data_IF_381710823527
#
_entry.id   IF_381710823527
#
_cell.length_a   1.000
_cell.length_b   1.000
_cell.length_c   1.000
_cell.angle_alpha   90.00
_cell.angle_beta   90.00
_cell.angle_gamma   90.00
#
_symmetry.space_group_name_H-M   'P 1'
#
loop_
_entity.id
_entity.type
_entity.pdbx_description
1 polymer ?
#
# COMPACT_ATOMS: atom_id res chain seq x y z
N UNK A 1 -41.63 83.13 17.74
CA UNK A 1 -40.68 83.02 18.25
C UNK A 1 -39.69 81.35 18.26
N UNK A 2 -39.08 81.24 17.73
CA UNK A 2 -38.17 81.92 16.78
C UNK A 2 -37.58 80.69 15.86
N UNK A 3 -37.57 80.54 14.38
CA UNK A 3 -36.86 81.13 13.25
C UNK A 3 -35.87 79.82 12.73
N UNK A 4 -36.55 79.65 11.51
CA UNK A 4 -35.62 79.00 10.14
C UNK A 4 -34.31 79.36 10.36
N UNK A 5 -33.36 78.24 9.93
CA UNK A 5 -32.68 78.33 8.70
C UNK A 5 -31.54 77.09 8.82
N UNK A 6 -32.21 76.01 7.49
CA UNK A 6 -32.06 75.97 6.34
C UNK A 6 -30.54 75.67 5.20
N UNK A 7 -29.78 74.71 5.17
CA UNK A 7 -28.96 74.46 4.08
C UNK A 7 -27.74 74.24 4.20
N UNK A 8 -26.83 73.33 3.99
CA UNK A 8 -26.60 72.40 3.07
C UNK A 8 -25.62 71.03 2.97
N UNK A 9 -25.67 70.05 2.19
CA UNK A 9 -25.30 69.90 0.94
C UNK A 9 -23.29 69.80 1.23
N UNK A 10 -23.39 68.20 1.10
CA UNK A 10 -22.26 67.12 0.25
C UNK A 10 -20.52 67.14 0.67
N UNK A 11 -20.05 66.29 0.61
CA UNK A 11 -18.79 65.63 0.57
C UNK A 11 -17.70 65.97 1.77
N UNK A 12 -16.76 64.76 1.87
CA UNK A 12 -15.57 64.07 1.09
C UNK A 12 -15.34 62.76 2.45
N UNK A 13 -14.87 61.57 1.65
CA UNK A 13 -14.05 61.05 2.32
C UNK A 13 -13.00 61.42 2.87
N UNK A 14 -12.54 60.62 4.21
CA UNK A 14 -10.95 60.67 4.31
C UNK A 14 -10.63 59.01 4.99
N UNK A 15 -10.25 57.95 4.65
CA UNK A 15 -10.05 57.15 5.37
C UNK A 15 -8.99 57.49 6.13
N UNK A 16 -9.21 56.49 7.66
CA UNK A 16 -7.87 56.49 8.60
C UNK A 16 -7.83 55.52 9.57
N UNK A 17 -7.59 53.92 8.54
CA UNK A 17 -7.50 52.64 9.39
C UNK A 17 -7.49 52.53 10.55
N UNK A 18 -8.76 51.59 11.22
CA UNK A 18 -8.51 51.21 12.51
C UNK A 18 -8.96 49.73 12.25
N UNK A 19 -7.96 49.05 12.07
CA UNK A 19 -7.67 47.15 12.21
C UNK A 19 -8.66 46.95 13.51
N UNK A 20 -9.61 46.26 13.26
CA UNK A 20 -9.92 45.40 14.87
C UNK A 20 -8.96 44.66 14.55
N UNK A 21 -8.35 44.88 16.12
CA UNK A 21 -8.03 43.86 16.72
C UNK A 21 -7.68 42.12 16.46
N UNK A 22 -6.63 41.98 16.59
CA UNK A 22 -5.86 40.49 16.68
C UNK A 22 -6.56 39.45 17.27
N UNK A 23 -6.57 38.71 16.47
CA UNK A 23 -7.02 37.49 17.09
C UNK A 23 -5.70 36.85 17.75
N UNK A 24 -6.00 36.92 18.95
CA UNK A 24 -4.97 36.25 19.52
C UNK A 24 -4.96 34.78 19.64
N UNK A 25 -3.87 34.52 18.66
CA UNK A 25 -3.97 32.84 18.63
C UNK A 25 -3.21 32.37 19.71
N UNK A 26 -4.54 31.78 20.93
CA UNK A 26 -3.48 30.83 21.39
C UNK A 26 -2.53 30.25 21.26
N UNK A 27 -1.33 29.87 21.46
CA UNK A 27 -0.21 29.24 21.56
C UNK A 27 -0.48 28.29 22.75
N UNK A 28 -1.19 27.05 22.28
CA UNK A 28 -0.81 25.74 23.23
C UNK A 28 0.56 25.84 23.70
N UNK A 29 1.09 25.42 24.83
CA UNK A 29 2.01 25.10 25.34
C UNK A 29 2.20 23.82 24.98
N UNK A 30 3.60 23.66 25.46
CA UNK A 30 3.74 22.45 25.29
C UNK A 30 2.68 21.40 26.35
N UNK A 31 2.24 20.04 26.35
CA UNK A 31 1.51 19.55 27.59
C UNK A 31 2.67 19.64 29.01
N UNK A 32 2.93 19.43 30.03
CA UNK A 32 4.40 19.87 30.96
C UNK A 32 3.96 17.88 31.12
N UNK A 33 5.50 17.39 31.33
CA UNK A 33 5.83 16.02 31.24
C UNK A 33 4.83 15.27 32.47
N UNK A 34 4.42 14.52 32.29
CA UNK A 34 4.13 13.61 33.70
C UNK A 34 4.47 13.48 34.61
N UNK A 35 4.64 13.88 35.68
CA UNK A 35 5.34 13.41 37.06
C UNK A 35 4.94 12.12 37.36
N UNK A 36 5.63 11.14 37.59
CA UNK A 36 5.42 9.74 37.94
C UNK A 36 5.21 9.36 39.63
N UNK A 37 4.61 8.87 40.48
CA UNK A 37 4.81 8.77 41.53
C UNK A 37 5.77 7.08 41.96
N UNK A 38 6.33 7.27 42.89
CA UNK A 38 7.44 6.02 43.38
C UNK A 38 6.40 4.37 42.97
N UNK A 39 5.22 4.47 42.88
CA UNK A 39 4.20 3.19 43.13
C UNK A 39 4.38 3.08 41.73
N UNK A 40 3.46 3.88 40.94
CA UNK A 40 3.16 4.09 39.18
C UNK A 40 4.73 3.44 38.25
N UNK A 41 5.93 3.91 38.94
CA UNK A 41 7.56 3.87 38.81
C UNK A 41 8.18 1.91 38.52
N UNK A 42 7.30 1.87 39.59
CA UNK A 42 7.11 0.18 39.80
C UNK A 42 6.06 -0.77 39.35
N UNK A 43 5.35 -0.27 38.90
CA UNK A 43 4.43 -0.72 38.11
C UNK A 43 4.74 -1.13 36.64
N UNK A 44 5.14 0.39 36.01
CA UNK A 44 5.79 0.45 34.60
C UNK A 44 6.92 -0.59 34.60
N UNK A 45 7.77 -0.17 35.58
CA UNK A 45 8.57 -1.34 35.76
C UNK A 45 8.28 -2.93 35.55
N UNK A 46 7.21 -3.09 36.33
CA UNK A 46 6.62 -4.44 36.20
C UNK A 46 6.28 -4.97 34.87
N UNK A 47 5.48 -4.02 34.08
CA UNK A 47 5.01 -4.31 32.81
C UNK A 47 5.94 -4.42 31.74
N UNK A 48 7.04 -3.52 31.92
CA UNK A 48 8.64 -4.01 31.47
C UNK A 48 8.97 -5.14 31.35
N UNK A 49 9.43 -5.85 32.54
CA UNK A 49 10.02 -6.94 32.82
C UNK A 49 9.69 -7.82 31.86
N UNK A 50 8.11 -7.90 31.56
CA UNK A 50 7.57 -9.03 31.22
C UNK A 50 7.67 -8.86 29.24
N UNK A 51 8.64 -9.21 28.05
CA UNK A 51 8.54 -8.47 27.22
C UNK A 51 7.37 -8.92 26.59
N UNK A 52 6.10 -7.92 26.13
CA UNK A 52 5.38 -8.14 25.32
C UNK A 52 5.63 -8.04 24.12
N UNK A 53 4.95 -8.93 22.69
CA UNK A 53 5.07 -8.98 21.66
C UNK A 53 4.38 -8.15 20.92
N UNK A 54 5.49 -7.35 20.18
CA UNK A 54 5.29 -6.07 19.62
C UNK A 54 4.64 -6.64 17.76
N UNK A 55 4.64 -7.18 17.72
CA UNK A 55 4.18 -7.96 16.54
C UNK A 55 2.55 -7.29 16.14
N UNK A 56 2.51 -6.67 14.89
CA UNK A 56 1.17 -6.19 14.96
C UNK A 56 0.27 -7.64 14.53
N UNK A 57 -0.79 -7.67 14.59
CA UNK A 57 -2.00 -8.46 14.17
C UNK A 57 -1.95 -8.57 12.49
N UNK A 58 -0.98 -9.71 11.76
CA UNK A 58 -1.16 -10.05 10.68
C UNK A 58 -2.66 -9.92 9.75
N UNK A 59 -3.19 -9.05 9.56
CA UNK A 59 -4.35 -9.09 8.84
C UNK A 59 -4.68 -8.74 7.23
N UNK A 60 -4.62 -9.55 6.74
CA UNK A 60 -4.52 -9.30 4.97
C UNK A 60 -5.57 -8.76 4.36
N UNK A 61 -5.61 -7.65 3.80
CA UNK A 61 -6.74 -7.16 2.61
C UNK A 61 -6.81 -8.00 1.62
N UNK A 62 -6.06 -8.39 1.16
CA UNK A 62 -5.94 -9.01 0.12
C UNK A 62 -5.60 -10.72 -0.24
N UNK A 63 -5.87 -11.39 0.57
CA UNK A 63 -5.73 -12.96 0.69
C UNK A 63 -5.98 -13.85 -0.70
N UNK A 64 -5.01 -14.64 -1.25
CA UNK A 64 -5.17 -15.10 -2.62
C UNK A 64 -6.58 -16.08 -2.39
N UNK A 65 -7.96 -16.17 -3.07
CA UNK A 65 -8.48 -16.79 -2.67
C UNK A 65 -8.44 -18.72 -2.62
N UNK A 66 -8.31 -19.33 -1.92
CA UNK A 66 -8.71 -20.66 -1.60
C UNK A 66 -8.64 -21.70 -2.69
N UNK A 67 -10.10 -20.92 -3.09
CA UNK A 67 -10.55 -21.29 -4.76
C UNK A 67 -9.45 -21.86 -5.89
N UNK A 68 -8.57 -21.20 -5.93
CA UNK A 68 -7.46 -21.14 -6.96
C UNK A 68 -6.29 -21.67 -6.31
N UNK A 69 -6.33 -22.43 -5.29
CA UNK A 69 -5.41 -23.30 -4.56
C UNK A 69 -3.94 -21.68 -3.65
N UNK A 70 -4.14 -21.11 -3.83
CA UNK A 70 -3.36 -19.73 -3.41
C UNK A 70 -2.18 -19.23 -4.39
N UNK A 71 -2.60 -19.24 -5.65
CA UNK A 71 -1.98 -19.08 -6.40
C UNK A 71 -2.45 -17.66 -6.77
N UNK A 72 -1.12 -16.78 -7.39
CA UNK A 72 -1.52 -15.65 -7.81
C UNK A 72 -1.85 -15.68 -9.30
N UNK A 73 -2.49 -14.44 -9.73
CA UNK A 73 -2.82 -14.06 -11.40
C UNK A 73 -1.91 -14.79 -12.03
N UNK A 74 -0.80 -13.61 -11.51
CA UNK A 74 0.62 -14.16 -12.31
C UNK A 74 0.62 -15.62 -12.66
N UNK A 75 0.62 -16.28 -11.88
CA UNK A 75 1.13 -17.53 -11.74
C UNK A 75 0.11 -18.56 -12.95
N UNK A 76 -0.74 -18.15 -12.69
CA UNK A 76 -1.89 -18.77 -13.65
C UNK A 76 -2.15 -18.12 -14.73
N UNK A 77 -1.38 -17.14 -14.85
CA UNK A 77 -1.04 -16.66 -16.23
C UNK A 77 0.02 -17.24 -17.19
N UNK A 78 1.45 -16.84 -16.37
CA UNK A 78 2.52 -17.80 -16.97
C UNK A 78 2.24 -19.11 -17.11
N UNK A 79 1.94 -19.96 -16.38
CA UNK A 79 1.14 -21.30 -16.76
C UNK A 79 0.30 -21.37 -18.01
N UNK A 80 -0.23 -20.90 -18.24
CA UNK A 80 -1.43 -20.61 -19.37
C UNK A 80 -0.22 -20.36 -20.67
N UNK A 81 0.07 -19.09 -20.67
CA UNK A 81 0.63 -19.00 -21.69
C UNK A 81 1.77 -19.91 -22.43
N UNK A 82 2.74 -20.23 -20.75
CA UNK A 82 3.70 -21.38 -21.29
C UNK A 82 3.23 -22.87 -22.00
N UNK A 83 2.12 -23.30 -21.38
CA UNK A 83 1.15 -24.54 -21.95
C UNK A 83 1.30 -24.33 -23.65
N UNK A 84 0.09 -22.90 -23.67
CA UNK A 84 -0.38 -22.28 -25.13
C UNK A 84 1.43 -22.71 -26.11
N UNK A 85 2.69 -22.12 -25.24
CA UNK A 85 3.50 -21.61 -26.27
C UNK A 85 4.19 -23.48 -26.58
N UNK A 86 3.86 -24.08 -25.80
CA UNK A 86 4.12 -25.46 -25.26
C UNK A 86 3.58 -26.62 -26.70
N UNK A 87 2.39 -26.13 -26.32
CA UNK A 87 1.49 -26.51 -27.82
C UNK A 87 1.52 -25.74 -29.45
N UNK A 88 1.58 -24.81 -29.36
CA UNK A 88 2.31 -23.98 -30.47
C UNK A 88 3.61 -24.63 -31.13
N UNK A 89 4.86 -24.95 -30.27
CA UNK A 89 6.00 -25.12 -30.61
C UNK A 89 6.20 -26.98 -31.00
N UNK A 90 5.28 -27.64 -30.63
CA UNK A 90 4.74 -28.88 -31.00
C UNK A 90 3.80 -29.12 -32.74
N UNK A 91 3.21 -28.38 -32.37
CA UNK A 91 2.30 -27.92 -33.82
C UNK A 91 3.64 -27.50 -34.95
N UNK A 92 4.47 -26.42 -35.00
CA UNK A 92 5.42 -26.10 -35.70
C UNK A 92 6.09 -27.24 -36.27
N UNK A 93 6.86 -28.20 -34.73
CA UNK A 93 7.23 -29.32 -35.34
C UNK A 93 6.80 -30.09 -36.02
N UNK A 94 5.48 -30.64 -36.10
CA UNK A 94 4.24 -31.66 -36.92
C UNK A 94 3.90 -30.77 -38.19
N UNK A 95 4.34 -29.81 -38.71
CA UNK A 95 4.00 -29.33 -39.99
C UNK A 95 5.46 -29.33 -40.99
N UNK A 96 4.88 -29.65 -41.68
CA UNK A 96 6.00 -29.91 -43.24
C UNK A 96 6.67 -28.63 -43.39
N UNK A 97 5.62 -27.56 -43.44
CA UNK A 97 6.06 -25.89 -43.77
C UNK A 97 6.83 -25.06 -43.14
N UNK A 98 6.74 -25.60 -41.47
CA UNK A 98 7.29 -24.74 -40.76
C UNK A 98 8.86 -24.55 -41.12
N UNK A 99 8.89 -23.21 -41.12
CA UNK A 99 10.44 -22.87 -41.05
C UNK A 99 11.20 -22.90 -39.87
N UNK A 100 12.83 -23.46 -40.10
CA UNK A 100 13.53 -23.60 -38.84
C UNK A 100 13.29 -22.47 -38.02
N UNK A 101 13.36 -21.00 -38.81
CA UNK A 101 13.66 -20.01 -37.78
C UNK A 101 12.58 -19.64 -36.65
N UNK A 102 11.28 -20.56 -37.56
CA UNK A 102 10.14 -20.44 -36.55
C UNK A 102 9.93 -21.41 -35.79
N UNK A 103 10.85 -21.99 -35.37
CA UNK A 103 11.05 -23.58 -34.88
C UNK A 103 11.73 -22.99 -33.82
N UNK A 104 12.94 -22.28 -33.72
CA UNK A 104 14.05 -21.71 -33.47
C UNK A 104 14.02 -20.51 -32.53
N UNK A 105 12.88 -19.78 -33.32
CA UNK A 105 11.80 -18.50 -32.47
C UNK A 105 11.06 -19.24 -31.17
N UNK A 106 10.76 -20.08 -31.42
CA UNK A 106 9.57 -20.82 -30.61
C UNK A 106 10.20 -21.58 -29.53
N UNK A 107 11.28 -22.03 -29.60
CA UNK A 107 12.40 -22.78 -28.90
C UNK A 107 12.81 -21.58 -27.47
N UNK A 108 13.31 -20.38 -28.11
CA UNK A 108 13.70 -19.75 -27.15
C UNK A 108 12.73 -18.79 -26.83
N UNK A 109 11.57 -18.93 -27.04
CA UNK A 109 10.15 -17.79 -26.40
C UNK A 109 9.72 -19.04 -25.42
N UNK A 110 9.45 -20.46 -25.36
CA UNK A 110 9.54 -21.12 -24.41
C UNK A 110 10.29 -21.07 -23.12
N UNK A 111 11.93 -21.66 -23.77
CA UNK A 111 12.99 -21.11 -22.63
C UNK A 111 12.58 -19.79 -21.72
N UNK A 112 12.05 -18.63 -22.28
CA UNK A 112 11.69 -17.39 -21.23
C UNK A 112 10.71 -17.81 -20.61
N UNK A 113 9.81 -18.41 -21.04
CA UNK A 113 8.51 -18.47 -20.28
C UNK A 113 8.64 -20.04 -19.17
N UNK A 114 9.77 -20.78 -19.47
CA UNK A 114 10.30 -21.53 -18.26
C UNK A 114 11.08 -20.78 -17.16
N UNK A 115 12.07 -19.83 -17.60
CA UNK A 115 12.58 -19.31 -16.77
C UNK A 115 11.52 -18.08 -15.79
N UNK A 116 10.72 -17.83 -16.60
CA UNK A 116 9.99 -16.68 -15.54
C UNK A 116 8.98 -17.38 -14.65
N UNK A 117 8.75 -18.82 -14.95
CA UNK A 117 7.80 -20.11 -14.44
C UNK A 117 8.42 -20.36 -13.24
N UNK A 118 9.82 -20.75 -13.68
CA UNK A 118 10.66 -21.25 -12.45
C UNK A 118 11.11 -20.12 -11.38
N UNK A 119 11.21 -18.74 -11.94
CA UNK A 119 11.78 -18.17 -10.73
C UNK A 119 10.92 -17.29 -9.96
N UNK A 120 9.91 -17.46 -10.55
CA UNK A 120 8.71 -17.52 -9.76
C UNK A 120 8.34 -18.81 -8.81
N UNK A 121 8.39 -19.92 -9.05
CA UNK A 121 8.45 -20.50 -8.31
C UNK A 121 9.36 -20.94 -6.80
N UNK A 122 10.45 -20.64 -7.64
CA UNK A 122 11.59 -21.21 -6.66
C UNK A 122 11.20 -19.70 -5.45
N UNK A 123 11.35 -18.42 -6.03
CA UNK A 123 11.37 -16.98 -4.97
C UNK A 123 9.75 -17.59 -4.04
N UNK A 124 8.73 -18.14 -4.31
CA UNK A 124 7.83 -18.28 -3.56
C UNK A 124 7.61 -19.43 -3.14
N UNK A 125 8.37 -20.30 -3.00
CA UNK A 125 8.40 -21.44 -2.45
C UNK A 125 9.62 -21.38 -0.92
N UNK A 126 10.21 -20.53 -0.99
CA UNK A 126 10.86 -19.96 0.43
C UNK A 126 10.07 -19.57 1.44
N UNK A 127 8.61 -18.56 0.93
CA UNK A 127 7.49 -18.21 1.36
C UNK A 127 6.53 -19.37 1.75
N UNK A 128 6.44 -20.18 0.86
CA UNK A 128 5.50 -21.58 1.02
C UNK A 128 5.83 -22.25 2.08
N UNK A 129 7.07 -22.70 2.14
CA UNK A 129 7.72 -23.88 2.89
C UNK A 129 7.96 -23.53 4.33
N UNK A 130 8.52 -22.38 4.55
CA UNK A 130 8.86 -21.66 5.69
C UNK A 130 7.93 -21.82 6.63
N UNK A 131 7.90 -22.52 7.98
CA UNK A 131 6.86 -22.43 9.36
C UNK A 131 6.04 -21.59 8.82
N UNK A 132 4.89 -22.23 9.05
CA UNK A 132 3.58 -20.95 8.86
C UNK A 132 3.16 -20.35 7.84
N UNK A 133 3.55 -20.48 5.78
CA UNK A 133 3.30 -19.77 5.14
C UNK A 133 2.35 -19.93 4.20
N UNK A 134 1.88 -21.56 4.43
CA UNK A 134 0.88 -21.95 4.09
C UNK A 134 -0.06 -22.40 4.71
N UNK A 135 0.55 -22.84 6.07
CA UNK A 135 -0.49 -23.46 6.79
C UNK A 135 -1.99 -22.49 7.81
N UNK A 136 -1.83 -21.36 7.44
CA UNK A 136 -3.10 -20.43 7.50
C UNK A 136 -4.13 -20.36 6.39
N UNK A 137 -3.69 -20.89 5.39
CA UNK A 137 -4.50 -20.94 3.93
C UNK A 137 -5.84 -21.96 3.89
N UNK A 138 -5.46 -23.04 4.84
CA UNK A 138 -6.52 -24.35 4.97
C UNK A 138 -7.08 -24.29 6.27
N UNK A 139 -8.33 -23.29 6.42
CA UNK A 139 -9.29 -23.45 7.24
C UNK A 139 -10.49 -24.02 6.44
#
# INVERSE_FOLDING_TARGET
MADEKEKTATEEKKDTAKTPETAVEAKEEPPKPKEYTPEEIAEIAKKVETPSDQIPPYKPEYILSPEYGGTSNYENGIKEIREEAQRRLSSLKNNSDATPQQIAKAEVDLKKLDHLYENFHIGMNVFRTAKGGRDKLRE
#
